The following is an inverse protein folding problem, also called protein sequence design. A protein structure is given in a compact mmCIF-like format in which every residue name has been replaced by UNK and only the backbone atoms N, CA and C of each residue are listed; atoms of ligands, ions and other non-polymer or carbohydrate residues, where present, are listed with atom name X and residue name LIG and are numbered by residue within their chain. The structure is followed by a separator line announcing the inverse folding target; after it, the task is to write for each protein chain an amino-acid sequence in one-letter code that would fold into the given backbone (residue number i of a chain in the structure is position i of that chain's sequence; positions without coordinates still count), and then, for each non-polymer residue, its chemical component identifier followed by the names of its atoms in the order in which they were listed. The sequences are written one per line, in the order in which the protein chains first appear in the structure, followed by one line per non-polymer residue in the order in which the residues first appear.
data_IF_966871843900
#
_entry.id   IF_966871843900
#
_cell.length_a   1.000
_cell.length_b   1.000
_cell.length_c   1.000
_cell.angle_alpha   90.00
_cell.angle_beta   90.00
_cell.angle_gamma   90.00
#
_symmetry.space_group_name_H-M   'P 1'
#
loop_
_entity.id
_entity.type
_entity.pdbx_description
1 polymer ?
#
# COMPACT_ATOMS: atom_id res chain seq x y z
N UNK A 1 -1.89 -13.22 13.27
CA UNK A 1 -0.92 -13.38 12.17
C UNK A 1 -1.56 -13.67 10.87
N UNK A 2 -1.57 -12.38 9.94
CA UNK A 2 -2.34 -13.12 8.51
C UNK A 2 -0.96 -13.38 7.74
N UNK A 3 -0.59 -14.72 7.10
CA UNK A 3 0.74 -15.49 6.42
C UNK A 3 0.50 -15.68 5.28
N UNK A 4 1.37 -15.20 4.03
CA UNK A 4 1.11 -15.93 3.10
C UNK A 4 2.47 -16.56 2.72
N UNK A 5 2.40 -17.86 2.41
CA UNK A 5 3.76 -18.60 2.80
C UNK A 5 4.00 -19.44 1.02
N UNK A 6 4.93 -18.76 0.44
CA UNK A 6 5.33 -19.44 -0.70
C UNK A 6 4.55 -19.57 -1.88
N UNK A 7 3.82 -18.41 -2.10
CA UNK A 7 2.71 -18.88 -3.20
C UNK A 7 3.15 -18.63 -4.42
N UNK A 8 2.44 -19.79 -5.50
CA UNK A 8 3.33 -19.62 -6.49
C UNK A 8 1.83 -20.13 -7.66
N UNK A 9 1.71 -19.75 -8.91
CA UNK A 9 1.09 -19.23 -9.58
C UNK A 9 1.15 -19.41 -10.87
N UNK A 10 0.43 -20.31 -11.69
CA UNK A 10 0.91 -20.10 -13.36
C UNK A 10 -0.71 -20.50 -14.16
N UNK A 11 -1.00 -19.39 -15.10
CA UNK A 11 -2.17 -19.33 -16.21
C UNK A 11 -1.45 -19.85 -17.75
N UNK A 12 -1.54 -21.26 -18.16
CA UNK A 12 -1.04 -21.67 -18.86
C UNK A 12 0.32 -21.40 -18.93
N UNK A 13 1.68 -20.97 -19.83
CA UNK A 13 2.85 -20.51 -20.04
C UNK A 13 3.24 -19.79 -18.78
N UNK A 14 2.57 -18.58 -18.29
CA UNK A 14 2.85 -17.20 -17.69
C UNK A 14 3.11 -17.53 -16.46
N UNK A 15 3.73 -17.67 -15.60
CA UNK A 15 4.08 -17.97 -14.55
C UNK A 15 4.17 -16.48 -13.43
N UNK A 16 2.64 -16.10 -13.30
CA UNK A 16 2.05 -15.00 -12.14
C UNK A 16 3.29 -14.57 -11.29
N UNK A 17 2.87 -15.78 -9.93
CA UNK A 17 3.54 -15.89 -9.32
C UNK A 17 4.85 -17.13 -8.79
N UNK A 18 5.49 -16.36 -8.20
CA UNK A 18 7.15 -17.36 -7.60
C UNK A 18 7.52 -17.39 -6.82
N UNK A 19 6.99 -17.80 -5.84
CA UNK A 19 7.53 -17.79 -4.13
C UNK A 19 7.07 -16.82 -3.29
N UNK A 20 5.53 -15.75 -3.61
CA UNK A 20 5.20 -14.68 -2.73
C UNK A 20 4.91 -14.94 -1.40
N UNK A 21 5.63 -14.52 -0.77
CA UNK A 21 5.32 -15.10 1.17
C UNK A 21 5.37 -13.30 1.86
N UNK A 22 5.12 -13.18 2.44
CA UNK A 22 4.57 -11.98 3.56
C UNK A 22 3.44 -12.53 4.87
N UNK A 23 3.81 -11.47 5.78
CA UNK A 23 3.38 -11.92 7.05
C UNK A 23 2.43 -10.97 7.20
N UNK A 24 1.29 -10.43 7.55
CA UNK A 24 0.59 -8.87 8.35
C UNK A 24 0.04 -9.28 10.22
N UNK A 25 1.08 -8.37 11.10
CA UNK A 25 0.26 -8.55 12.12
C UNK A 25 -1.08 -8.03 12.34
N UNK A 26 -2.13 -8.49 13.42
CA UNK A 26 -2.93 -7.89 14.10
C UNK A 26 -2.54 -6.22 14.37
N UNK A 27 -3.52 -5.58 13.80
CA UNK A 27 -3.83 -4.06 13.72
C UNK A 27 -2.47 -3.52 13.05
N UNK A 28 -1.90 -4.23 12.24
CA UNK A 28 -1.10 -3.21 11.21
C UNK A 28 -1.73 -3.23 9.88
N UNK A 29 -1.21 -2.00 9.37
CA UNK A 29 -1.69 -1.51 7.47
C UNK A 29 -0.36 -2.24 6.65
N UNK A 30 -0.37 -2.96 5.74
CA UNK A 30 0.27 -3.62 4.85
C UNK A 30 -0.18 -3.42 3.84
N UNK A 31 0.87 -2.46 2.82
CA UNK A 31 1.04 -1.75 1.44
C UNK A 31 1.62 -3.09 0.82
N UNK A 32 0.85 -3.65 -0.61
CA UNK A 32 1.20 -4.44 -1.34
C UNK A 32 1.20 -3.78 -2.53
N UNK A 33 2.12 -3.10 -2.99
CA UNK A 33 3.25 -2.33 -4.11
C UNK A 33 3.27 -3.30 -5.14
N UNK A 34 3.38 -3.32 -6.55
CA UNK A 34 3.89 -2.96 -7.48
C UNK A 34 3.16 -2.49 -9.08
N UNK A 35 3.97 -2.96 -10.30
CA UNK A 35 3.75 -2.61 -11.14
C UNK A 35 1.93 -3.63 -11.55
N UNK A 36 1.28 -3.03 -12.71
CA UNK A 36 0.03 -3.69 -13.50
C UNK A 36 0.47 -5.00 -13.91
N UNK A 37 -0.18 -6.41 -13.50
CA UNK A 37 0.24 -7.50 -13.93
C UNK A 37 1.20 -8.16 -13.12
N UNK A 38 1.78 -6.99 -11.70
CA UNK A 38 2.85 -7.83 -11.14
C UNK A 38 2.51 -9.00 -9.96
N UNK A 39 1.33 -9.02 -9.96
CA UNK A 39 0.61 -10.52 -9.53
C UNK A 39 -0.37 -10.32 -8.28
N UNK A 40 -0.18 -8.84 -7.88
CA UNK A 40 -0.97 -8.70 -6.32
C UNK A 40 -2.43 -9.04 -6.58
N UNK A 41 -3.38 -8.54 -7.33
CA UNK A 41 -4.75 -8.91 -7.52
C UNK A 41 -4.79 -11.10 -7.52
N UNK A 42 -3.47 -11.55 -8.03
CA UNK A 42 -3.74 -13.10 -8.13
C UNK A 42 -3.43 -13.02 -6.22
N UNK A 43 -2.66 -12.78 -6.12
CA UNK A 43 -1.90 -13.47 -4.65
C UNK A 43 -3.66 -12.87 -3.51
N UNK A 44 -3.83 -12.07 -3.99
CA UNK A 44 -5.76 -11.47 -2.92
C UNK A 44 -6.51 -12.83 -3.14
N UNK A 45 -6.54 -13.16 -4.98
CA UNK A 45 -7.48 -13.80 -4.82
C UNK A 45 -7.35 -15.64 -4.61
N UNK A 46 -6.30 -16.02 -4.70
CA UNK A 46 -5.48 -17.09 -3.77
C UNK A 46 -6.12 -17.40 -1.96
N UNK A 47 -5.91 -16.02 -1.69
CA UNK A 47 -6.57 -15.68 -0.42
C UNK A 47 -7.58 -15.58 -0.01
N UNK A 48 -8.49 -15.32 -0.74
CA UNK A 48 -10.07 -15.53 -0.72
C UNK A 48 -10.74 -16.89 -1.66
N UNK A 49 -9.09 -17.54 -1.99
CA UNK A 49 -9.97 -18.88 -2.36
C UNK A 49 -10.73 -18.75 -3.86
N UNK A 50 -10.75 -18.00 -4.41
CA UNK A 50 -10.99 -17.54 -5.71
C UNK A 50 -10.48 -18.38 -6.83
N UNK A 51 -8.82 -18.24 -6.72
CA UNK A 51 -8.44 -19.06 -7.62
C UNK A 51 -6.94 -19.81 -6.52
N UNK A 52 -7.23 -20.88 -6.77
CA UNK A 52 -6.34 -22.05 -6.67
C UNK A 52 -4.44 -21.60 -6.51
N UNK A 53 -3.82 -21.84 -5.72
CA UNK A 53 -2.50 -21.56 -5.67
C UNK A 53 -1.76 -22.92 -6.23
N UNK A 54 -0.86 -22.84 -7.40
CA UNK A 54 -0.10 -24.12 -7.56
C UNK A 54 0.82 -24.95 -6.48
N UNK A 55 1.64 -23.63 -5.72
CA UNK A 55 2.07 -24.02 -4.59
C UNK A 55 2.16 -23.09 -3.65
N UNK A 56 2.38 -23.29 -1.92
CA UNK A 56 2.11 -22.49 -1.15
C UNK A 56 1.00 -22.75 -0.74
N UNK A 57 0.40 -21.62 1.05
CA UNK A 57 -0.51 -21.46 1.68
C UNK A 57 -0.57 -20.25 2.25
N UNK A 58 -1.96 -20.00 2.19
CA UNK A 58 -2.46 -18.85 3.30
C UNK A 58 -2.71 -19.17 4.34
N UNK A 59 -2.29 -18.46 5.32
CA UNK A 59 -2.64 -18.91 6.75
C UNK A 59 -2.99 -17.63 7.53
N UNK A 60 -4.41 -18.05 8.58
CA UNK A 60 -4.78 -17.35 9.80
C UNK A 60 -4.64 -17.21 10.79
N UNK A 61 -3.97 -17.34 11.77
CA UNK A 61 -3.44 -17.80 12.95
C UNK A 61 -2.65 -18.47 13.18
N UNK A 62 -2.23 -18.86 12.34
CA UNK A 62 -1.27 -20.01 12.17
C UNK A 62 -2.68 -21.42 11.22
N UNK A 63 -3.23 -21.69 11.04
CA UNK A 63 -4.38 -22.30 10.38
C UNK A 63 -4.85 -21.91 9.03
N UNK A 64 -4.52 -22.38 8.11
CA UNK A 64 -4.69 -22.87 6.75
C UNK A 64 -6.24 -22.12 6.31
N UNK A 65 -6.16 -21.07 5.15
CA UNK A 65 -7.38 -20.39 5.31
C UNK A 65 -8.86 -21.37 4.63
N UNK A 66 -9.79 -21.73 5.33
CA UNK A 66 -10.81 -23.05 4.77
C UNK A 66 -12.11 -21.37 4.71
N UNK A 67 -13.21 -22.04 3.89
CA UNK A 67 -14.15 -21.31 3.73
C UNK A 67 -14.74 -20.66 4.66
N UNK A 68 -14.98 -21.59 6.05
CA UNK A 68 -15.82 -20.58 6.82
C UNK A 68 -14.95 -19.08 7.54
N UNK A 69 -13.49 -19.54 7.88
CA UNK A 69 -12.52 -17.96 7.96
C UNK A 69 -12.26 -17.27 6.81
N UNK A 70 -12.67 -17.90 5.54
CA UNK A 70 -12.87 -16.85 4.86
C UNK A 70 -13.94 -16.06 4.55
N UNK A 71 -15.41 -16.53 5.27
CA UNK A 71 -16.80 -15.69 5.32
C UNK A 71 -16.35 -14.57 6.74
N UNK A 72 -15.28 -14.74 7.51
CA UNK A 72 -14.64 -12.96 8.22
C UNK A 72 -14.14 -12.68 7.65
N UNK A 73 -13.17 -12.35 6.98
CA UNK A 73 -12.82 -11.42 5.63
C UNK A 73 -13.78 -11.20 5.06
N UNK A 74 -13.18 -9.42 5.13
CA UNK A 74 -13.63 -8.38 4.09
C UNK A 74 -12.75 -8.52 2.79
N UNK A 75 -13.12 -8.04 1.91
CA UNK A 75 -12.95 -8.25 0.43
C UNK A 75 -13.27 -6.98 -0.38
N UNK A 76 -12.59 -6.50 -0.96
CA UNK A 76 -12.98 -5.43 -1.71
C UNK A 76 -12.07 -5.64 -2.97
N UNK A 77 -13.01 -6.07 -3.77
CA UNK A 77 -11.96 -6.39 -5.69
C UNK A 77 -11.76 -5.11 -6.28
N UNK A 78 -10.85 -5.03 -6.55
CA UNK A 78 -10.23 -4.12 -7.84
C UNK A 78 -11.70 -3.63 -8.86
N UNK A 79 -12.33 -4.50 -9.22
CA UNK A 79 -13.31 -4.96 -10.28
C UNK A 79 -15.21 -4.63 -8.86
N UNK A 80 -15.76 -3.33 -9.20
CA UNK A 80 -17.07 -2.96 -8.72
C UNK A 80 -17.59 -4.05 -9.20
N UNK A 81 -17.93 -4.96 -7.91
CA UNK A 81 -18.95 -6.31 -7.80
C UNK A 81 -20.54 -5.31 -7.34
N UNK A 82 -20.28 -4.39 -7.43
CA UNK A 82 -21.80 -3.67 -7.23
C UNK A 82 -23.08 -3.85 -8.17
N UNK A 83 -24.16 -3.86 -7.59
CA UNK A 83 -25.56 -3.94 -8.40
C UNK A 83 -26.09 -2.64 -8.71
N UNK A 84 -25.68 -2.06 -10.02
CA UNK A 84 -25.94 -1.36 -10.36
C UNK A 84 -27.18 -0.01 -10.18
N UNK A 85 -28.13 -1.04 -10.18
CA UNK A 85 -29.60 -0.46 -9.88
C UNK A 85 -30.31 -0.55 -8.27
N UNK A 86 -29.50 -1.57 -7.47
CA UNK A 86 -29.89 -1.06 -6.32
C UNK A 86 -29.44 0.34 -5.72
N UNK A 87 -30.00 0.67 -4.75
CA UNK A 87 -29.69 1.34 -3.60
C UNK A 87 -28.61 0.96 -2.57
N UNK A 88 -27.93 1.89 -2.68
CA UNK A 88 -26.93 2.22 -1.66
C UNK A 88 -27.24 1.60 -0.22
N UNK A 89 -27.87 1.69 0.61
CA UNK A 89 -28.06 0.98 1.77
C UNK A 89 -29.21 -0.11 1.81
N UNK A 90 -29.37 -0.63 0.48
CA UNK A 90 -30.16 -1.97 0.39
C UNK A 90 -28.92 -2.54 0.28
N UNK A 91 -28.15 -2.34 -0.83
CA UNK A 91 -26.81 -2.99 -1.41
C UNK A 91 -25.77 -3.62 0.19
N UNK A 92 -25.62 -2.48 1.04
CA UNK A 92 -24.75 -3.04 2.08
C UNK A 92 -25.17 -3.44 3.01
N UNK A 93 -26.70 -3.22 3.35
CA UNK A 93 -27.63 -4.36 3.81
C UNK A 93 -27.55 -5.64 3.13
N UNK A 94 -27.90 -5.79 1.90
CA UNK A 94 -27.82 -7.32 1.43
C UNK A 94 -26.41 -7.93 1.81
N UNK A 95 -25.43 -7.53 1.52
CA UNK A 95 -23.87 -8.13 1.46
C UNK A 95 -23.71 -8.60 3.41
N UNK A 96 -24.04 -7.42 4.33
CA UNK A 96 -24.62 -7.71 5.56
C UNK A 96 -25.20 -9.38 5.97
N UNK A 97 -26.00 -9.22 5.55
CA UNK A 97 -26.84 -10.58 5.22
C UNK A 97 -26.39 -11.54 4.97
N UNK A 98 -25.77 -11.70 3.79
CA UNK A 98 -25.07 -12.73 2.78
C UNK A 98 -23.70 -13.42 3.81
N UNK A 99 -23.57 -12.19 4.85
CA UNK A 99 -22.55 -12.70 5.72
C UNK A 99 -22.87 -13.27 7.08
N UNK A 100 -24.19 -13.48 7.02
CA UNK A 100 -25.19 -13.73 7.81
C UNK A 100 -25.55 -13.23 8.82
N UNK A 101 -25.55 -12.07 8.77
CA UNK A 101 -26.21 -10.62 10.03
C UNK A 101 -27.80 -11.12 9.91
N UNK A 102 -28.52 -11.38 11.13
CA UNK A 102 -29.91 -10.91 11.27
C UNK A 102 -30.48 -9.71 10.20
N UNK A 103 -31.77 -9.38 10.16
CA UNK A 103 -32.65 -8.29 9.38
C UNK A 103 -31.99 -7.30 9.80
N UNK A 104 -32.12 -7.29 11.15
CA UNK A 104 -32.36 -6.07 12.04
C UNK A 104 -30.31 -5.97 12.84
N UNK A 105 -29.58 -6.85 12.86
CA UNK A 105 -28.35 -6.32 12.64
C UNK A 105 -27.71 -5.79 11.62
N UNK A 106 -28.02 -6.40 10.47
CA UNK A 106 -27.47 -5.87 9.30
C UNK A 106 -28.35 -4.56 8.49
N UNK A 107 -29.53 -4.02 8.74
CA UNK A 107 -29.76 -2.64 8.77
C UNK A 107 -28.84 -1.46 9.84
N UNK A 108 -28.77 -2.10 10.79
CA UNK A 108 -27.86 -1.07 11.87
C UNK A 108 -26.80 -1.54 11.31
N UNK A 109 -25.79 -2.44 10.68
CA UNK A 109 -24.41 -2.38 10.56
C UNK A 109 -24.83 -1.32 8.99
N UNK A 110 -25.55 -1.50 8.31
CA UNK A 110 -25.37 -0.81 6.99
C UNK A 110 -25.40 0.69 6.62
N UNK A 111 -26.89 1.32 7.95
CA UNK A 111 -26.41 2.62 9.20
C UNK A 111 -24.96 3.04 9.19
N UNK A 112 -24.62 2.50 9.83
CA UNK A 112 -23.25 2.54 10.43
C UNK A 112 -22.29 3.03 9.56
N UNK A 113 -21.65 2.10 8.62
CA UNK A 113 -21.09 2.15 7.80
C UNK A 113 -21.48 3.09 6.08
N UNK A 114 -22.66 3.46 6.18
CA UNK A 114 -22.96 4.26 5.34
C UNK A 114 -22.83 5.59 5.75
N UNK A 115 -23.30 5.54 6.86
CA UNK A 115 -22.76 7.28 7.58
C UNK A 115 -21.40 7.64 8.01
N UNK A 116 -20.70 6.58 8.14
CA UNK A 116 -19.38 6.51 8.46
C UNK A 116 -18.63 7.19 7.86
N UNK A 117 -18.71 6.80 6.33
CA UNK A 117 -18.61 6.72 4.78
C UNK A 117 -19.03 7.83 4.24
N UNK A 118 -19.60 8.87 4.86
CA UNK A 118 -20.16 9.88 4.25
C UNK A 118 -21.00 9.73 3.17
N UNK A 119 -21.87 8.15 3.33
CA UNK A 119 -23.07 8.39 1.86
C UNK A 119 -24.62 8.67 2.68
N UNK A 120 -24.54 8.72 3.77
CA UNK A 120 -26.02 9.09 4.70
C UNK A 120 -26.97 9.85 3.77
N UNK A 121 -26.76 10.76 3.10
CA UNK A 121 -27.47 11.41 2.15
C UNK A 121 -28.05 10.86 0.33
N UNK A 122 -27.17 10.14 0.62
CA UNK A 122 -27.03 9.16 -0.63
C UNK A 122 -27.37 7.74 -0.66
N UNK A 123 -28.20 7.44 0.30
CA UNK A 123 -28.34 6.19 1.18
C UNK A 123 -29.74 5.01 0.16
N UNK A 124 -30.62 6.08 -0.23
CA UNK A 124 -31.54 6.08 -0.95
C UNK A 124 -31.25 6.31 -2.58
N UNK A 125 -30.23 6.14 -3.04
CA UNK A 125 -29.65 6.55 -4.47
C UNK A 125 -29.14 5.20 -4.91
N UNK A 126 -29.79 5.12 -6.36
CA UNK A 126 -29.09 3.51 -7.45
C UNK A 126 -27.66 3.64 -7.18
N UNK A 127 -27.02 2.37 -7.27
CA UNK A 127 -25.11 2.95 -6.60
C UNK A 127 -24.98 3.72 -8.48
N UNK A 128 -25.36 2.88 -9.72
CA UNK A 128 -24.97 3.79 -11.21
C UNK A 128 -25.23 5.06 -11.19
N UNK A 129 -26.01 6.31 -9.67
CA UNK A 129 -25.90 7.18 -10.01
C UNK A 129 -25.16 7.68 -9.01
N UNK A 130 -24.31 7.52 -8.52
CA UNK A 130 -22.84 7.76 -7.69
C UNK A 130 -21.63 8.02 -9.07
N UNK A 131 -21.38 9.03 -8.10
CA UNK A 131 -19.53 9.46 -8.70
C UNK A 131 -18.95 8.00 -8.59
N UNK A 132 -17.78 7.87 -8.94
CA UNK A 132 -16.82 7.07 -9.10
C UNK A 132 -16.35 6.45 -7.34
N UNK A 133 -15.72 7.79 -7.09
CA UNK A 133 -15.66 7.54 -5.91
C UNK A 133 -16.51 7.16 -4.72
N UNK A 134 -17.77 8.18 -4.36
CA UNK A 134 -19.18 7.11 -3.57
C UNK A 134 -19.47 5.81 -4.00
N UNK A 135 -18.95 5.25 -5.33
CA UNK A 135 -18.91 3.68 -5.81
C UNK A 135 -18.08 3.24 -4.89
N UNK A 136 -16.86 3.31 -4.92
CA UNK A 136 -15.73 3.36 -4.22
C UNK A 136 -16.17 2.94 -2.60
N UNK A 137 -16.38 3.98 -2.03
CA UNK A 137 -16.84 3.76 -0.81
C UNK A 137 -17.87 2.95 -0.45
N UNK A 138 -19.30 2.65 -1.17
CA UNK A 138 -20.42 1.87 -1.29
C UNK A 138 -19.22 0.93 -1.13
N UNK A 139 -18.07 0.16 -1.73
CA UNK A 139 -17.83 -1.17 -2.30
C UNK A 139 -16.86 -1.51 -0.79
N UNK A 140 -16.49 -0.32 -0.05
CA UNK A 140 -15.19 -0.66 1.06
C UNK A 140 -16.71 -0.59 2.11
N UNK A 141 -17.75 -0.23 2.29
CA UNK A 141 -18.75 -0.14 3.25
C UNK A 141 -19.12 -1.59 3.05
N UNK A 142 -19.45 -2.78 2.06
CA UNK A 142 -19.79 -3.81 1.90
C UNK A 142 -19.19 -4.46 2.41
N UNK A 143 -17.76 -4.16 2.04
CA UNK A 143 -16.40 -5.34 2.74
C UNK A 143 -16.12 -4.88 4.15
N UNK A 144 -16.93 -3.83 4.80
CA UNK A 144 -16.71 -3.68 6.16
C UNK A 144 -18.16 -3.98 7.17
N UNK A 145 -18.77 -4.16 6.67
CA UNK A 145 -20.70 -4.21 7.06
C UNK A 145 -20.75 -5.62 8.07
N UNK A 146 -19.67 -6.85 7.56
CA UNK A 146 -19.69 -8.12 8.36
C UNK A 146 -18.96 -7.66 9.51
N UNK A 147 -18.24 -6.83 9.89
CA UNK A 147 -17.05 -7.05 11.13
C UNK A 147 -16.06 -7.48 10.96
N UNK A 148 -14.95 -7.55 9.95
CA UNK A 148 -14.69 -8.45 9.59
C UNK A 148 -13.21 -9.04 10.69
N UNK A 149 -12.72 -9.75 10.46
CA UNK A 149 -11.27 -10.15 11.27
C UNK A 149 -10.10 -9.68 10.45
N UNK A 150 -10.50 -10.08 8.90
CA UNK A 150 -8.94 -9.33 8.44
C UNK A 150 -9.65 -8.26 6.88
N UNK A 151 -8.56 -7.48 6.72
CA UNK A 151 -9.31 -6.72 5.36
C UNK A 151 -8.22 -7.12 4.59
N UNK A 152 -9.02 -7.57 3.20
CA UNK A 152 -7.81 -7.62 1.67
C UNK A 152 -8.85 -6.49 1.03
N UNK A 153 -8.21 -5.69 0.31
CA UNK A 153 -8.38 -4.22 -0.20
C UNK A 153 -7.42 -4.17 -2.26
N UNK A 154 -8.34 -4.68 -2.85
CA UNK A 154 -7.35 -4.26 -3.85
C UNK A 154 -7.82 -2.94 -4.69
N UNK A 155 -6.74 -2.11 -4.60
CA UNK A 155 -6.63 -0.83 -5.12
C UNK A 155 -7.83 0.34 -4.47
N UNK A 156 -7.95 -0.36 -3.22
CA UNK A 156 -9.27 1.01 -2.55
C UNK A 156 -9.06 2.11 -2.93
N UNK A 157 -7.75 2.88 -3.38
CA UNK A 157 -8.22 4.24 -3.30
C UNK A 157 -8.19 4.77 -4.08
N UNK A 158 -8.01 3.98 -5.53
CA UNK A 158 -8.55 4.15 -7.17
C UNK A 158 -9.31 5.31 -7.38
N UNK A 159 -8.89 6.33 -8.05
CA UNK A 159 -10.20 7.22 -9.09
C UNK A 159 -11.15 7.91 -7.58
N UNK A 160 -10.26 8.20 -5.72
CA UNK A 160 -10.96 9.12 -5.15
C UNK A 160 -10.12 11.22 -5.17
N UNK A 161 -10.48 11.65 -5.04
CA UNK A 161 -10.32 12.88 -5.10
C UNK A 161 -9.38 12.86 -3.10
N UNK A 162 -8.55 13.82 -2.82
CA UNK A 162 -8.08 14.12 -2.20
C UNK A 162 -8.36 13.62 -0.43
N UNK A 163 -9.97 14.24 -0.64
CA UNK A 163 -10.94 13.98 0.52
C UNK A 163 -11.25 12.59 0.34
N UNK A 164 -11.55 12.11 -0.41
CA UNK A 164 -12.15 10.71 -0.13
C UNK A 164 -10.95 9.56 0.28
N UNK A 165 -9.70 10.03 -0.07
CA UNK A 165 -8.71 9.46 0.12
C UNK A 165 -8.47 9.71 1.99
N UNK A 166 -8.42 10.83 1.91
CA UNK A 166 -8.24 10.72 3.70
C UNK A 166 -9.38 10.36 4.37
N UNK A 167 -10.41 10.42 4.02
CA UNK A 167 -11.98 9.83 4.48
C UNK A 167 -11.60 8.27 4.48
N UNK A 168 -11.46 7.37 3.58
CA UNK A 168 -11.13 6.48 3.56
C UNK A 168 -9.88 5.79 4.07
N UNK A 169 -8.49 6.48 4.39
CA UNK A 169 -7.51 6.09 4.98
C UNK A 169 -8.17 5.90 6.62
N UNK A 170 -8.91 7.20 7.10
CA UNK A 170 -9.40 7.27 8.19
C UNK A 170 -10.25 5.84 8.77
N UNK A 171 -10.82 5.25 8.45
CA UNK A 171 -11.55 4.69 8.20
C UNK A 171 -10.94 3.05 8.20
N UNK A 172 -10.09 2.94 7.35
CA UNK A 172 -9.32 1.93 7.63
C UNK A 172 -7.87 1.90 8.78
N UNK A 173 -7.25 2.81 8.82
CA UNK A 173 -6.41 2.98 9.96
C UNK A 173 -7.32 2.96 11.46
N UNK A 174 -8.55 3.10 11.81
CA UNK A 174 -9.66 2.65 12.69
C UNK A 174 -9.75 1.62 12.37
N UNK A 175 -9.82 0.22 11.50
CA UNK A 175 -10.00 -0.71 11.80
C UNK A 175 -8.76 -1.56 12.23
N UNK A 176 -7.68 -0.91 12.05
CA UNK A 176 -6.53 -1.86 12.61
C UNK A 176 -6.00 -0.95 13.74
N UNK A 177 -6.75 0.21 14.40
CA UNK A 177 -6.55 0.24 15.51
C UNK A 177 -7.10 -0.38 16.52
N UNK A 178 -8.65 -1.17 16.08
CA UNK A 178 -9.41 -2.31 16.38
C UNK A 178 -8.82 -3.78 16.51
N UNK A 179 -7.54 -3.93 15.93
CA UNK A 179 -6.71 -5.00 15.92
C UNK A 179 -7.07 -5.55 14.48
N UNK A 180 -8.11 -5.24 13.60
CA UNK A 180 -7.59 -5.90 12.31
C UNK A 180 -6.41 -5.75 11.56
N UNK A 181 -5.95 -6.83 11.17
CA UNK A 181 -4.99 -6.48 9.90
C UNK A 181 -5.74 -6.15 8.87
N UNK A 182 -4.75 -4.87 8.00
CA UNK A 182 -5.65 -4.24 6.69
C UNK A 182 -3.80 -4.67 5.90
N UNK A 183 -4.69 -5.34 4.67
CA UNK A 183 -3.52 -5.42 3.66
C UNK A 183 -4.21 -5.08 2.30
N UNK A 184 -3.70 -4.02 1.92
CA UNK A 184 -4.31 -3.53 0.64
C UNK A 184 -3.11 -2.94 -0.98
N UNK A 185 -3.84 -3.58 -2.24
CA UNK A 185 -2.84 -2.92 -2.58
C UNK A 185 -2.48 -1.59 -3.32
N UNK A 186 -1.83 -0.95 -3.65
CA UNK A 186 -1.63 0.21 -4.40
C UNK A 186 -0.45 0.36 -5.43
N UNK A 187 -0.52 1.21 -6.13
CA UNK A 187 0.52 1.71 -7.29
C UNK A 187 1.04 3.56 -6.88
N UNK A 188 0.51 3.55 -5.48
CA UNK A 188 0.38 4.94 -4.89
C UNK A 188 1.35 4.81 -3.84
N UNK A 189 2.67 4.75 -4.20
CA UNK A 189 3.56 5.02 -3.12
C UNK A 189 3.89 5.88 -2.24
N UNK A 190 3.49 6.84 -2.31
CA UNK A 190 3.23 8.20 -1.26
C UNK A 190 2.09 7.67 -0.51
N UNK A 191 1.67 7.25 -0.75
CA UNK A 191 -0.19 6.94 0.05
C UNK A 191 0.14 5.64 0.82
N UNK A 192 0.82 4.46 0.24
CA UNK A 192 1.71 3.47 1.25
C UNK A 192 2.47 3.91 2.57
N UNK A 193 3.42 4.80 1.76
CA UNK A 193 4.78 5.43 2.91
C UNK A 193 3.76 6.22 3.96
N UNK A 194 3.10 6.76 3.66
CA UNK A 194 1.80 7.68 4.31
C UNK A 194 1.02 6.37 5.61
N UNK A 195 0.34 5.76 5.18
CA UNK A 195 -0.45 4.59 5.44
C UNK A 195 0.21 3.34 6.20
N UNK A 196 1.09 2.92 5.79
CA UNK A 196 1.28 1.84 6.15
C UNK A 196 2.52 1.33 7.59
N UNK A 197 2.26 0.55 8.08
CA UNK A 197 3.60 -0.01 8.73
C UNK A 197 4.69 -0.74 8.27
N UNK A 198 3.75 -1.43 7.55
CA UNK A 198 5.42 -2.60 6.60
C UNK A 198 4.62 -2.67 4.82
N UNK A 199 5.53 -2.85 4.48
CA UNK A 199 5.41 -2.58 2.71
C UNK A 199 5.79 -3.91 1.59
N UNK A 200 5.13 -4.60 0.77
CA UNK A 200 6.08 -5.80 0.07
C UNK A 200 5.85 -5.09 -1.26
N UNK A 201 7.07 -5.42 -1.96
CA UNK A 201 7.05 -4.85 -3.31
C UNK A 201 7.03 -5.96 -4.08
N UNK A 202 6.23 -6.17 -5.15
CA UNK A 202 5.93 -7.33 -5.96
C UNK A 202 6.41 -6.96 -7.13
N UNK A 203 7.75 -7.86 -7.82
CA UNK A 203 7.55 -7.48 -9.19
C UNK A 203 8.25 -8.58 -9.99
N UNK A 204 7.45 -8.77 -11.11
CA UNK A 204 7.67 -10.11 -12.08
C UNK A 204 7.31 -11.42 -11.59
N UNK A 205 6.04 -11.45 -10.35
CA UNK A 205 5.94 -12.59 -9.73
C UNK A 205 6.92 -12.79 -8.12
N UNK A 206 7.46 -12.09 -8.42
CA UNK A 206 8.31 -12.13 -6.97
C UNK A 206 8.46 -10.94 -6.01
N UNK A 207 8.84 -11.05 -4.79
CA UNK A 207 8.97 -10.36 -3.87
C UNK A 207 10.36 -9.81 -3.79
N UNK A 208 10.15 -8.17 -4.01
CA UNK A 208 11.57 -7.89 -4.41
C UNK A 208 12.26 -7.52 -2.96
N UNK A 209 11.22 -6.72 -2.26
CA UNK A 209 11.77 -5.78 -1.01
C UNK A 209 10.16 -6.31 -0.14
N UNK A 210 10.47 -6.27 1.36
CA UNK A 210 9.15 -6.76 2.07
C UNK A 210 9.90 -6.28 3.56
N UNK A 211 8.96 -5.49 4.23
CA UNK A 211 9.59 -4.95 5.76
C UNK A 211 8.59 -4.00 6.56
N UNK A 212 9.34 -3.60 7.46
CA UNK A 212 8.44 -1.97 7.81
C UNK A 212 8.80 -1.19 7.01
N UNK A 213 8.27 -0.02 6.67
CA UNK A 213 8.13 0.86 5.85
C UNK A 213 10.05 2.00 6.65
N UNK A 214 9.76 2.17 7.60
CA UNK A 214 10.95 2.80 8.44
C UNK A 214 12.44 2.08 7.91
N UNK A 215 12.29 0.78 8.15
CA UNK A 215 13.12 0.09 7.95
C UNK A 215 13.91 -0.27 6.70
N UNK A 216 12.98 -0.23 5.61
CA UNK A 216 13.16 -0.31 4.44
C UNK A 216 13.93 1.07 4.09
N UNK A 217 13.21 2.21 4.32
CA UNK A 217 14.18 3.47 4.01
C UNK A 217 15.48 3.71 4.85
N UNK A 218 15.84 2.61 6.02
CA UNK A 218 17.11 3.35 6.38
C UNK A 218 18.15 2.05 6.06
N UNK A 219 17.28 1.48 5.15
CA UNK A 219 18.34 -0.26 4.50
C UNK A 219 19.19 -0.12 3.11
N UNK A 220 17.78 0.84 2.38
CA UNK A 220 18.35 0.86 1.18
C UNK A 220 18.85 2.72 0.55
N UNK A 221 18.67 3.32 1.71
CA UNK A 221 18.51 4.85 1.49
C UNK A 221 20.01 5.13 1.99
N UNK A 222 20.85 5.10 0.83
CA UNK A 222 22.33 5.63 1.25
C UNK A 222 22.30 7.08 2.35
N UNK A 223 23.05 7.77 2.56
CA UNK A 223 22.70 9.17 3.43
C UNK A 223 22.73 10.20 2.65
N UNK A 224 21.11 11.05 2.82
CA UNK A 224 21.04 11.69 1.66
C UNK A 224 21.17 12.91 2.34
N UNK A 225 21.82 13.91 2.12
CA UNK A 225 21.75 15.48 2.40
C UNK A 225 21.28 16.07 1.21
N UNK A 226 19.97 17.03 1.54
CA UNK A 226 19.65 18.09 0.86
C UNK A 226 20.25 19.48 1.41
N UNK A 227 20.82 20.09 0.44
CA UNK A 227 21.42 21.62 0.88
C UNK A 227 21.08 22.45 -0.78
N UNK A 228 20.63 23.43 -0.21
CA UNK A 228 19.91 24.67 -0.91
C UNK A 228 20.77 25.86 -0.80
N UNK A 229 21.36 25.93 -1.77
CA UNK A 229 22.37 27.20 -1.85
C UNK A 229 21.63 28.11 -3.56
N UNK A 230 20.80 28.98 -3.07
CA UNK A 230 20.19 29.71 -3.99
C UNK A 230 21.28 30.08 -5.58
N UNK A 231 22.02 30.75 -4.82
CA UNK A 231 23.43 31.23 -6.00
C UNK A 231 24.37 30.55 -6.33
N UNK A 232 24.50 29.06 -5.93
CA UNK A 232 25.60 28.51 -6.29
C UNK A 232 25.68 27.80 -8.10
N UNK A 233 27.10 27.91 -8.09
CA UNK A 233 26.91 27.69 -9.38
C UNK A 233 27.28 26.09 -9.12
N UNK A 234 27.36 25.33 -10.66
CA UNK A 234 26.95 23.99 -10.83
C UNK A 234 28.43 23.44 -10.22
N UNK A 235 27.94 22.02 -9.39
CA UNK A 235 29.22 21.34 -9.15
C UNK A 235 30.04 21.71 -7.85
N UNK A 236 29.64 22.51 -7.18
CA UNK A 236 30.03 23.19 -5.63
C UNK A 236 30.39 21.86 -4.73
N UNK A 237 29.69 20.54 -5.20
CA UNK A 237 30.32 19.55 -4.30
C UNK A 237 31.21 18.87 -4.63
N UNK A 238 31.08 18.34 -6.19
CA UNK A 238 31.67 17.60 -6.85
C UNK A 238 33.19 17.04 -6.29
N UNK A 239 33.69 17.90 -5.69
CA UNK A 239 35.27 17.86 -4.64
C UNK A 239 35.45 17.27 -3.70
N UNK A 240 34.25 17.53 -3.23
CA UNK A 240 34.45 16.63 -1.63
C UNK A 240 34.78 15.45 -0.89
N UNK A 241 35.23 14.83 -0.40
CA UNK A 241 35.86 13.85 -0.46
C UNK A 241 34.38 12.83 0.39
N UNK A 242 34.16 11.49 -0.30
CA UNK A 242 33.19 10.51 0.27
C UNK A 242 31.72 11.22 -0.33
N UNK A 243 31.52 12.19 -1.04
CA UNK A 243 30.51 13.12 -1.51
C UNK A 243 29.82 12.63 -2.94
N UNK A 244 28.84 11.88 -3.20
CA UNK A 244 28.25 11.82 -4.86
C UNK A 244 27.44 12.87 -4.41
N UNK A 245 27.07 13.70 -6.10
CA UNK A 245 25.71 14.61 -6.28
C UNK A 245 24.66 13.78 -6.98
N UNK A 246 23.85 13.46 -7.00
CA UNK A 246 22.47 12.77 -7.00
C UNK A 246 21.63 13.63 -8.00
N UNK A 247 21.64 14.42 -7.46
CA UNK A 247 20.96 15.34 -8.53
C UNK A 247 21.29 17.20 -7.38
N UNK A 248 21.65 18.22 -8.84
CA UNK A 248 21.51 19.28 -8.90
C UNK A 248 20.52 20.08 -9.48
N UNK A 249 19.58 21.28 -9.17
CA UNK A 249 19.01 22.36 -9.76
C UNK A 249 18.86 23.34 -9.20
N UNK A 250 19.00 24.67 -10.07
CA UNK A 250 18.64 25.58 -9.48
C UNK A 250 19.26 26.02 -8.00
N UNK A 251 20.12 25.62 -7.26
CA UNK A 251 21.27 25.76 -6.26
C UNK A 251 20.16 24.82 -5.08
N UNK A 252 19.62 23.92 -5.58
CA UNK A 252 18.85 22.98 -4.97
C UNK A 252 20.02 21.73 -5.04
N UNK A 253 20.49 21.03 -3.81
CA UNK A 253 21.52 19.78 -4.89
C UNK A 253 21.25 18.84 -3.33
N UNK A 254 20.94 17.57 -4.03
CA UNK A 254 21.20 16.17 -3.41
C UNK A 254 22.43 15.10 -3.54
N UNK A 255 22.60 15.16 -2.26
CA UNK A 255 23.99 14.87 -2.23
C UNK A 255 23.72 13.09 -1.51
N UNK A 256 24.70 12.13 -2.17
CA UNK A 256 24.67 11.07 -1.24
C UNK A 256 26.04 11.27 -0.39
N UNK A 257 26.04 10.88 0.73
CA UNK A 257 27.51 10.78 1.79
C UNK A 257 27.62 9.55 2.37
N UNK A 258 28.88 8.83 1.49
CA UNK A 258 29.42 7.85 2.24
C UNK A 258 29.49 7.32 3.71
N UNK A 259 29.58 6.42 4.02
CA UNK A 259 30.09 5.86 5.63
C UNK A 259 31.14 6.26 6.19
N UNK A 260 31.10 7.59 7.32
CA UNK A 260 31.81 8.43 7.81
C UNK A 260 32.81 9.53 6.89
N UNK A 261 31.51 9.85 5.81
CA UNK A 261 31.83 11.45 5.25
C UNK A 261 31.17 12.17 6.21
N UNK A 262 31.84 13.65 6.03
CA UNK A 262 32.02 14.67 7.62
C UNK A 262 30.85 15.52 6.55
N UNK A 263 29.44 15.68 7.28
CA UNK A 263 28.60 16.40 6.95
C UNK A 263 28.63 17.83 7.09
N UNK A 264 29.75 17.97 8.19
CA UNK A 264 30.37 19.45 8.40
C UNK A 264 31.06 20.40 7.28
N UNK A 265 31.71 19.29 6.74
CA UNK A 265 32.83 19.54 5.30
C UNK A 265 31.91 20.20 4.35
N UNK A 266 30.66 19.29 4.41
CA UNK A 266 30.17 19.81 3.49
C UNK A 266 29.29 21.08 3.55
N UNK A 267 29.17 21.47 4.76
CA UNK A 267 28.01 22.65 5.26
C UNK A 267 29.07 23.73 5.07
N UNK A 268 30.60 23.21 5.47
CA UNK A 268 31.62 24.30 5.43
C UNK A 268 31.73 24.81 3.63
N UNK A 269 31.43 23.82 3.13
CA UNK A 269 32.02 24.23 1.52
C UNK A 269 30.77 25.19 0.82
N UNK A 270 29.42 24.55 1.34
CA UNK A 270 27.84 25.24 1.20
C UNK A 270 28.29 27.21 1.50
N UNK A 271 28.71 27.04 2.40
CA UNK A 271 28.62 28.28 3.18
C UNK A 271 29.81 29.38 2.60
N UNK A 272 30.46 28.65 1.96
CA UNK A 272 31.76 29.38 1.06
C UNK A 272 31.26 29.75 -0.23
N UNK A 273 30.41 29.09 -0.63
CA UNK A 273 29.54 29.01 -2.29
C UNK A 273 28.54 30.17 -2.46
N UNK A 274 27.82 29.83 -0.97
CA UNK A 274 26.64 30.87 -0.84
C UNK A 274 25.93 31.13 0.28
N UNK A 275 25.12 31.50 0.25
CA UNK A 275 23.72 32.01 1.38
C UNK A 275 23.33 30.55 1.32
N UNK A 276 23.50 29.63 2.60
CA UNK A 276 22.46 28.57 2.82
C UNK A 276 21.35 28.65 3.73
N UNK A 277 20.50 28.17 2.76
CA UNK A 277 18.94 28.42 2.86
C UNK A 277 18.01 27.07 3.27
N UNK A 278 18.70 25.77 3.21
CA UNK A 278 18.19 24.82 3.83
C UNK A 278 19.60 23.78 3.69
N UNK A 279 20.16 22.73 5.16
CA UNK A 279 20.69 21.67 5.14
C UNK A 279 19.94 20.92 5.82
N UNK A 280 19.63 19.57 5.74
CA UNK A 280 19.04 18.78 6.06
C UNK A 280 19.22 17.23 5.48
N UNK A 281 19.55 16.43 6.45
CA UNK A 281 19.30 14.82 5.82
C UNK A 281 17.98 14.23 5.65
N UNK A 282 17.73 14.04 4.14
CA UNK A 282 16.60 13.59 3.26
C UNK A 282 16.70 11.60 3.94
N UNK A 283 15.46 11.30 4.16
CA UNK A 283 15.11 9.95 3.96
C UNK A 283 14.66 9.81 2.64
N UNK A 284 15.02 8.61 2.21
CA UNK A 284 14.67 8.17 0.73
C UNK A 284 12.95 8.22 0.72
N UNK A 285 12.50 8.17 0.13
CA UNK A 285 10.75 7.73 -0.19
C UNK A 285 10.99 6.28 -0.45
N UNK A 286 9.70 5.47 -0.49
CA UNK A 286 9.35 4.71 -1.17
C UNK A 286 9.32 4.48 -2.98
N UNK A 287 9.11 5.58 -3.12
CA UNK A 287 9.16 5.72 -4.66
C UNK A 287 10.51 5.78 -5.14
N UNK A 288 11.42 6.19 -4.39
CA UNK A 288 13.25 6.17 -5.16
C UNK A 288 13.68 4.77 -4.70
N UNK A 289 13.04 4.21 -3.74
CA UNK A 289 13.75 2.61 -3.58
C UNK A 289 12.62 1.63 -4.23
N UNK A 290 11.58 2.26 -4.48
CA UNK A 290 11.01 1.05 -5.82
C UNK A 290 11.66 1.05 -6.99
N UNK A 291 11.89 2.33 -7.48
CA UNK A 291 12.91 2.98 -8.54
C UNK A 291 14.28 1.72 -8.94
N UNK A 292 14.93 1.62 -7.81
CA UNK A 292 16.33 1.57 -7.78
C UNK A 292 16.07 -0.26 -7.77
N UNK A 293 15.02 -0.45 -6.46
CA UNK A 293 15.07 -2.64 -6.39
C UNK A 293 14.08 -3.20 -7.77
N UNK A 294 13.53 -2.57 -9.13
CA UNK A 294 12.57 -2.44 -10.16
C UNK A 294 13.91 -2.31 -11.30
N UNK A 295 14.94 -1.42 -10.96
CA UNK A 295 15.51 -0.83 -12.38
C UNK A 295 16.66 -1.65 -12.40
N UNK A 296 17.15 -2.69 -10.90
CA UNK A 296 18.17 -3.31 -10.75
C UNK A 296 17.86 -4.72 -11.14
N UNK A 297 18.53 -5.44 -12.25
CA UNK A 297 17.93 -6.50 -13.10
C UNK A 297 18.67 -7.74 -11.91
N UNK A 298 17.61 -8.57 -11.27
CA UNK A 298 18.04 -9.16 -10.52
C UNK A 298 18.92 -10.54 -10.82
N UNK A 299 20.21 -10.42 -10.79
CA UNK A 299 21.26 -11.49 -11.30
C UNK A 299 21.12 -12.49 -10.80
N UNK A 300 20.87 -13.73 -11.36
CA UNK A 300 20.93 -15.23 -10.92
C UNK A 300 21.88 -15.22 -10.37
N UNK A 301 21.00 -15.33 -8.93
CA UNK A 301 21.58 -16.24 -8.00
C UNK A 301 22.04 -17.55 -8.47
N UNK A 302 23.37 -17.84 -9.53
CA UNK A 302 23.65 -19.38 -9.60
C UNK A 302 24.04 -20.06 -8.41
N UNK A 303 23.71 -21.05 -7.65
CA UNK A 303 24.41 -22.17 -7.66
C UNK A 303 23.64 -22.65 -6.92
#
# INVERSE_FOLDING_TARGET
MLEFDGLHKSFGDNHVLDGVGFSVAPGSMFGFCGSNGAGKTTTMRIAMGLVRADAGVVRWRGAELDQETRRRIGYMPEERGLYPKMKVGEQVTYFARLHGLDAGAAARASDEWVGRLGLGERRGDPVEKLSLGNQQRVQLAAALVSRPEVLILDEPFSGLDPVGVDSLAEGLLGQARDGVPVVFSSHQLDLVERLCDSVGILARGRMVATGAVEELKRREGGRLLRVVVPDAGHGWAAALPGVRVVSEQAGDTLLELAAGADDQAVLAAALRTGRVTHFAWREPTLVELFREVVATPTEEVAA
#
